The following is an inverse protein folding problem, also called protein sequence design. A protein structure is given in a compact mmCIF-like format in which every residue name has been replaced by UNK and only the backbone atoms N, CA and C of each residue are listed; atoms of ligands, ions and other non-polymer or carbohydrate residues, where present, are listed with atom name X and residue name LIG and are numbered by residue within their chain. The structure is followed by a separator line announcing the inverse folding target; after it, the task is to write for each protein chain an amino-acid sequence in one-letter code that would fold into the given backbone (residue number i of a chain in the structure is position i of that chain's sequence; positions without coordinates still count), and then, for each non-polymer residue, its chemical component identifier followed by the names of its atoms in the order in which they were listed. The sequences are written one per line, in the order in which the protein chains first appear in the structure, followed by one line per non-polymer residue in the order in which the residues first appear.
data_IF_953821248678
#
_entry.id   IF_953821248678
#
_cell.length_a   1.000
_cell.length_b   1.000
_cell.length_c   1.000
_cell.angle_alpha   90.00
_cell.angle_beta   90.00
_cell.angle_gamma   90.00
#
_symmetry.space_group_name_H-M   'P 1'
#
loop_
_entity.id
_entity.type
_entity.pdbx_description
1 polymer ?
#
# COMPACT_ATOMS: atom_id res chain seq x y z
N UNK A 1 27.50 26.86 7.09
CA UNK A 1 25.88 26.32 7.27
C UNK A 1 25.11 26.89 5.93
N UNK A 2 24.42 26.59 5.22
CA UNK A 2 24.11 27.53 4.48
C UNK A 2 22.12 27.78 5.00
N UNK A 3 21.50 28.76 4.58
CA UNK A 3 20.65 29.36 5.42
C UNK A 3 19.31 27.81 5.10
N UNK A 4 19.19 27.39 3.69
CA UNK A 4 18.70 26.69 3.80
C UNK A 4 18.86 24.81 4.21
N UNK A 5 19.82 24.75 4.69
CA UNK A 5 20.44 23.70 5.17
C UNK A 5 20.02 23.87 6.89
N UNK A 6 20.36 25.08 7.57
CA UNK A 6 19.73 25.53 8.62
C UNK A 6 18.44 25.60 8.82
N UNK A 7 17.41 25.91 7.60
CA UNK A 7 16.06 25.77 7.69
C UNK A 7 15.34 24.25 7.99
N UNK A 8 16.11 23.31 6.85
CA UNK A 8 15.54 21.95 7.26
C UNK A 8 15.64 21.38 8.58
N UNK A 9 17.09 21.75 9.42
CA UNK A 9 17.23 21.29 10.68
C UNK A 9 16.25 21.83 11.45
N UNK A 10 15.01 22.34 11.32
CA UNK A 10 14.12 23.30 12.15
C UNK A 10 12.61 22.80 11.72
N UNK A 11 12.27 21.60 12.31
CA UNK A 11 11.28 21.29 12.08
C UNK A 11 9.88 22.13 12.20
N UNK A 12 10.48 22.58 13.52
CA UNK A 12 9.19 23.77 13.95
C UNK A 12 9.27 25.02 13.41
N UNK A 13 10.22 25.40 12.35
CA UNK A 13 10.32 26.17 11.57
C UNK A 13 9.69 26.06 10.13
N UNK A 14 9.65 24.82 9.77
CA UNK A 14 8.85 24.58 8.48
C UNK A 14 7.42 24.15 8.83
N UNK A 15 6.67 23.48 10.34
CA UNK A 15 5.80 23.63 10.23
C UNK A 15 5.21 25.02 10.76
N UNK A 16 5.70 25.91 11.57
CA UNK A 16 5.24 27.51 11.14
C UNK A 16 5.11 28.12 9.73
N UNK A 17 6.30 27.50 8.53
CA UNK A 17 6.04 28.32 7.08
C UNK A 17 4.56 27.71 6.51
N UNK A 18 4.73 26.13 7.20
CA UNK A 18 3.11 25.20 6.36
C UNK A 18 2.50 25.86 6.99
N UNK A 19 2.18 26.52 8.66
CA UNK A 19 1.13 26.95 9.32
C UNK A 19 0.65 28.47 8.47
N UNK A 20 1.81 28.94 7.94
CA UNK A 20 1.47 30.78 7.51
C UNK A 20 0.46 30.43 5.99
N UNK A 21 0.89 29.35 5.21
CA UNK A 21 0.45 29.08 4.03
C UNK A 21 -0.91 28.45 4.22
N UNK A 22 -1.39 27.57 5.06
CA UNK A 22 -2.85 26.96 5.67
C UNK A 22 -3.66 27.73 6.58
N UNK A 23 -2.72 29.14 6.88
CA UNK A 23 -3.43 30.76 8.02
C UNK A 23 -3.32 31.52 7.17
N UNK A 24 -3.27 32.35 6.02
CA UNK A 24 -3.00 33.37 5.67
C UNK A 24 -4.18 34.62 6.40
N UNK A 25 -5.06 34.11 6.55
CA UNK A 25 -6.25 35.14 7.63
C UNK A 25 -5.52 35.78 9.00
N UNK A 26 -4.51 35.08 9.55
CA UNK A 26 -3.58 35.17 10.80
C UNK A 26 -3.01 36.51 10.75
N UNK A 27 -2.45 36.40 9.71
CA UNK A 27 -1.19 37.56 9.44
C UNK A 27 -1.46 38.64 8.26
N UNK A 28 -2.80 38.47 7.80
CA UNK A 28 -3.05 39.63 6.72
C UNK A 28 -4.44 39.87 6.91
N UNK A 29 -4.91 40.82 8.17
CA UNK A 29 -5.93 40.83 8.75
C UNK A 29 -6.34 43.09 8.11
N UNK A 30 -7.25 43.07 7.30
CA UNK A 30 -7.77 44.04 6.99
C UNK A 30 -8.13 44.82 8.10
N UNK A 31 -7.84 46.04 8.62
CA UNK A 31 -8.85 46.73 9.68
C UNK A 31 -9.78 46.62 9.44
N UNK A 32 -10.81 46.46 10.92
CA UNK A 32 -12.48 46.43 10.66
C UNK A 32 -13.10 47.24 10.03
N UNK A 33 -12.66 48.45 10.02
CA UNK A 33 -13.30 49.71 9.64
C UNK A 33 -13.67 49.47 7.76
N UNK A 34 -12.60 48.96 7.57
CA UNK A 34 -13.03 48.93 5.56
C UNK A 34 -13.80 47.59 4.90
N UNK A 35 -14.51 46.73 5.17
CA UNK A 35 -15.02 45.75 5.45
C UNK A 35 -16.11 46.17 4.70
N UNK A 36 -16.76 45.69 3.27
CA UNK A 36 -17.78 45.18 2.58
C UNK A 36 -17.77 43.60 3.00
N UNK A 37 -19.79 43.44 3.12
CA UNK A 37 -19.83 42.06 3.27
C UNK A 37 -20.25 41.04 2.06
N UNK A 38 -19.25 40.27 1.78
CA UNK A 38 -19.21 38.81 1.28
C UNK A 38 -17.74 38.49 0.94
N UNK A 39 -17.46 37.01 1.53
CA UNK A 39 -16.51 36.09 1.04
C UNK A 39 -15.33 36.73 0.67
N UNK A 40 -14.27 35.24 1.35
CA UNK A 40 -13.39 35.47 1.46
C UNK A 40 -11.96 35.19 2.25
N UNK A 41 -12.34 35.95 3.65
CA UNK A 41 -11.32 36.09 4.44
C UNK A 41 -12.05 35.02 5.97
N UNK A 42 -13.00 34.17 5.86
CA UNK A 42 -13.42 33.35 6.48
C UNK A 42 -12.93 32.07 6.81
N UNK A 43 -12.53 31.50 5.41
CA UNK A 43 -12.65 29.96 5.14
C UNK A 43 -11.80 29.30 5.84
N UNK A 44 -10.17 29.52 6.38
CA UNK A 44 -9.35 28.60 6.94
C UNK A 44 -9.86 28.94 8.37
N UNK A 45 -10.19 29.70 9.28
CA UNK A 45 -10.56 29.91 10.82
C UNK A 45 -11.67 29.23 10.43
N UNK A 46 -13.03 29.39 10.03
CA UNK A 46 -14.07 28.41 10.15
C UNK A 46 -13.73 27.13 9.72
N UNK A 47 -12.87 26.67 9.11
CA UNK A 47 -12.23 25.16 8.72
C UNK A 47 -11.50 24.75 9.83
N UNK A 48 -10.68 25.69 10.45
CA UNK A 48 -9.66 25.32 11.69
C UNK A 48 -10.56 25.07 12.89
N UNK A 49 -11.55 26.12 13.02
CA UNK A 49 -12.88 25.98 14.16
C UNK A 49 -13.61 24.45 14.07
N UNK A 50 -13.76 23.95 12.67
CA UNK A 50 -14.53 22.79 12.50
C UNK A 50 -13.87 21.84 12.72
N UNK A 51 -12.82 21.48 12.40
CA UNK A 51 -11.82 20.22 12.66
C UNK A 51 -11.64 20.33 14.30
N UNK A 52 -11.45 21.49 15.00
CA UNK A 52 -11.51 21.44 16.52
C UNK A 52 -12.46 21.45 17.75
N UNK A 53 -13.63 21.51 16.96
CA UNK A 53 -15.11 20.71 17.61
C UNK A 53 -15.56 19.27 16.90
N UNK A 54 -14.14 19.06 16.44
CA UNK A 54 -15.09 17.28 15.85
C UNK A 54 -15.33 16.37 17.25
N UNK A 55 -15.87 15.68 17.54
CA UNK A 55 -16.06 15.17 18.52
C UNK A 55 -16.57 13.56 18.34
N UNK A 56 -16.71 12.81 17.15
CA UNK A 56 -16.57 11.36 16.90
C UNK A 56 -15.35 10.98 17.10
N UNK A 57 -15.88 9.53 17.76
CA UNK A 57 -14.90 8.60 18.32
C UNK A 57 -13.58 8.24 17.65
N UNK A 58 -13.62 7.80 16.13
CA UNK A 58 -12.68 8.02 15.48
C UNK A 58 -12.26 9.40 14.36
N UNK A 59 -13.58 9.97 13.79
CA UNK A 59 -13.43 11.35 13.37
C UNK A 59 -13.39 12.82 14.69
N UNK A 60 -12.32 12.57 15.39
CA UNK A 60 -12.18 13.03 16.19
C UNK A 60 -11.61 14.48 16.38
N UNK A 61 -11.19 14.83 17.55
CA UNK A 61 -10.70 16.62 17.61
C UNK A 61 -9.46 16.50 16.31
N UNK A 62 -9.66 17.83 16.04
CA UNK A 62 -7.69 17.80 15.29
C UNK A 62 -7.81 16.77 14.15
N UNK A 63 -8.58 15.53 13.71
CA UNK A 63 -8.64 14.91 12.49
C UNK A 63 -9.69 15.43 11.63
N UNK A 64 -8.96 15.42 10.30
CA UNK A 64 -9.26 15.75 8.66
C UNK A 64 -9.76 14.56 7.82
N UNK A 65 -10.65 14.58 6.99
CA UNK A 65 -10.82 13.44 6.19
C UNK A 65 -10.18 14.21 4.59
N UNK A 66 -8.97 13.19 4.47
CA UNK A 66 -8.42 13.73 2.97
C UNK A 66 -8.29 12.77 1.72
N UNK A 67 -8.60 13.21 0.73
CA UNK A 67 -8.39 12.38 -0.36
C UNK A 67 -7.44 11.44 -0.69
N UNK A 68 -7.58 10.18 -1.17
CA UNK A 68 -7.11 9.15 -1.10
C UNK A 68 -5.77 9.49 -2.49
N UNK A 69 -6.27 10.31 -3.13
CA UNK A 69 -5.57 10.52 -4.54
C UNK A 69 -4.54 11.88 -4.10
N UNK A 70 -4.07 12.00 -4.50
CA UNK A 70 -2.56 13.11 -4.55
C UNK A 70 -1.96 13.55 -5.79
N UNK A 71 -1.32 14.85 -5.73
CA UNK A 71 -0.36 15.15 -6.94
C UNK A 71 0.66 14.17 -6.99
N UNK A 72 1.07 13.61 -8.07
CA UNK A 72 2.57 12.62 -7.98
C UNK A 72 2.40 11.15 -7.55
N UNK A 73 1.21 10.82 -7.69
CA UNK A 73 0.99 9.32 -7.28
C UNK A 73 1.10 8.59 -8.53
N UNK A 74 1.74 7.36 -7.96
CA UNK A 74 2.51 6.86 -8.86
C UNK A 74 1.37 5.86 -9.93
N UNK A 75 1.29 6.36 -11.28
CA UNK A 75 0.33 5.74 -12.20
C UNK A 75 1.18 4.29 -12.76
N UNK A 76 0.08 3.50 -13.34
CA UNK A 76 0.77 2.30 -13.56
C UNK A 76 0.95 2.98 -15.56
N UNK A 77 1.87 2.28 -15.43
CA UNK A 77 2.36 2.64 -16.79
C UNK A 77 2.10 1.60 -18.31
N UNK A 78 0.97 0.29 -17.56
CA UNK A 78 1.20 -0.70 -18.59
C UNK A 78 -0.49 -1.06 -18.98
N UNK A 79 -1.19 -0.73 -17.53
CA UNK A 79 -2.82 -1.00 -16.87
C UNK A 79 -3.40 -0.04 -16.59
N UNK A 80 -3.85 1.04 -17.55
CA UNK A 80 -4.77 2.45 -17.38
C UNK A 80 -5.94 2.02 -16.73
N UNK A 81 -6.50 2.01 -15.94
CA UNK A 81 -8.09 1.78 -15.86
C UNK A 81 -8.43 3.56 -14.71
N UNK A 82 -9.47 3.96 -15.36
CA UNK A 82 -9.98 5.28 -14.80
C UNK A 82 -10.04 5.67 -13.14
N UNK A 83 -9.52 5.80 -12.41
CA UNK A 83 -9.56 5.77 -10.82
C UNK A 83 -9.47 4.68 -10.52
N UNK A 84 -8.57 3.25 -10.85
CA UNK A 84 -7.74 2.34 -9.97
C UNK A 84 -6.04 2.81 -10.33
N UNK A 85 -5.49 3.65 -9.85
CA UNK A 85 -4.04 3.96 -9.45
C UNK A 85 -3.49 2.85 -9.68
N UNK A 86 -2.19 2.73 -10.42
CA UNK A 86 -1.11 1.94 -10.41
C UNK A 86 -1.70 0.24 -10.59
N UNK A 87 -2.11 0.06 -11.52
CA UNK A 87 -2.57 -1.08 -11.79
C UNK A 87 -1.63 -1.79 -12.04
N UNK A 88 -0.99 -2.70 -11.58
CA UNK A 88 0.15 -3.79 -11.87
C UNK A 88 -0.29 -5.32 -12.06
N UNK A 89 0.16 -6.47 -13.06
CA UNK A 89 -0.26 -7.39 -12.68
C UNK A 89 1.70 -7.97 -13.14
N UNK A 90 1.58 -9.26 -12.19
CA UNK A 90 3.20 -9.92 -12.21
C UNK A 90 3.62 -10.81 -13.35
N UNK A 91 4.08 -10.39 -14.32
CA UNK A 91 4.43 -11.71 -15.38
C UNK A 91 4.16 -13.07 -15.00
N UNK A 92 3.56 -13.89 -15.95
CA UNK A 92 3.70 -15.21 -15.64
C UNK A 92 2.58 -15.92 -14.77
N UNK A 93 1.80 -14.97 -14.08
CA UNK A 93 0.95 -15.42 -12.82
C UNK A 93 -0.22 -14.32 -12.82
N UNK A 94 -1.51 -14.94 -12.11
CA UNK A 94 -2.46 -14.39 -12.31
C UNK A 94 -2.47 -13.43 -11.05
N UNK A 95 -1.64 -13.07 -10.59
CA UNK A 95 -1.76 -12.04 -9.59
C UNK A 95 -1.37 -10.23 -9.78
N UNK A 96 -2.50 -9.74 -9.37
CA UNK A 96 -2.75 -8.00 -9.49
C UNK A 96 -2.55 -7.11 -8.27
N UNK A 97 -2.02 -6.12 -8.77
CA UNK A 97 -2.13 -5.19 -7.24
C UNK A 97 -2.71 -3.94 -7.84
N UNK A 98 -3.39 -3.01 -7.32
CA UNK A 98 -3.50 -1.44 -7.23
C UNK A 98 -3.41 -0.57 -6.12
N UNK A 99 -3.44 0.86 -6.47
CA UNK A 99 -3.55 1.23 -5.51
C UNK A 99 -5.06 1.43 -5.10
N UNK A 100 -5.53 2.03 -3.91
CA UNK A 100 -6.60 2.41 -3.17
C UNK A 100 -7.45 3.16 -4.48
N UNK A 101 -9.03 2.61 -5.00
CA UNK A 101 -9.29 2.84 -6.29
C UNK A 101 -11.00 3.96 -5.94
N UNK A 102 -11.69 4.51 -7.01
CA UNK A 102 -12.58 5.03 -6.89
C UNK A 102 -13.38 3.90 -7.15
N UNK A 103 -14.89 3.88 -6.54
CA UNK A 103 -15.86 2.53 -6.62
C UNK A 103 -16.28 2.78 -7.86
N UNK A 104 -15.88 3.59 -9.02
CA UNK A 104 -15.94 3.13 -10.88
C UNK A 104 -14.53 2.11 -11.24
N UNK A 105 -13.33 2.88 -10.56
CA UNK A 105 -12.36 2.42 -10.72
C UNK A 105 -12.33 0.60 -10.20
N UNK A 106 -12.35 0.28 -9.01
CA UNK A 106 -13.22 -1.14 -8.78
C UNK A 106 -13.69 -1.70 -9.51
N UNK A 107 -15.03 -1.33 -10.37
CA UNK A 107 -16.04 -1.82 -11.26
C UNK A 107 -14.94 -2.35 -12.32
N UNK A 108 -14.54 -1.41 -12.80
CA UNK A 108 -13.70 -1.56 -14.26
C UNK A 108 -12.40 -2.19 -14.19
N UNK A 109 -11.42 -2.46 -12.87
CA UNK A 109 -10.64 -3.49 -12.22
C UNK A 109 -10.87 -4.89 -12.50
N UNK A 110 -12.21 -5.07 -11.50
CA UNK A 110 -13.34 -6.23 -11.67
C UNK A 110 -13.79 -6.72 -13.18
N UNK A 111 -14.44 -6.03 -13.80
CA UNK A 111 -14.46 -6.03 -15.43
C UNK A 111 -13.35 -6.51 -16.06
N UNK A 112 -11.83 -5.87 -15.95
CA UNK A 112 -10.85 -6.46 -16.43
C UNK A 112 -10.70 -7.87 -16.05
N UNK A 113 -10.23 -8.11 -14.79
CA UNK A 113 -10.38 -9.61 -14.09
C UNK A 113 -11.97 -10.64 -14.69
N UNK A 114 -13.05 -9.94 -15.85
CA UNK A 114 -13.64 -10.94 -16.65
C UNK A 114 -14.32 -11.38 -14.76
N UNK A 115 -14.56 -11.08 -13.72
CA UNK A 115 -15.38 -11.05 -12.08
C UNK A 115 -16.96 -11.50 -12.90
N UNK A 116 -17.32 -10.43 -13.88
CA UNK A 116 -18.92 -10.77 -14.07
C UNK A 116 -18.64 -11.57 -15.87
N UNK A 117 -19.96 -12.35 -16.07
CA UNK A 117 -20.03 -12.74 -16.77
C UNK A 117 -20.99 -11.19 -17.96
N UNK A 118 -19.83 -11.78 -18.79
CA UNK A 118 -20.72 -10.33 -20.05
C UNK A 118 -21.35 -10.94 -20.71
N UNK A 119 -21.58 -12.13 -21.16
CA UNK A 119 -22.88 -13.22 -22.09
C UNK A 119 -23.78 -14.49 -21.23
N UNK A 120 -24.83 -14.64 -20.64
CA UNK A 120 -25.23 -15.99 -20.61
C UNK A 120 -24.94 -17.25 -21.06
N UNK A 121 -23.73 -17.74 -20.02
CA UNK A 121 -23.18 -19.00 -20.14
C UNK A 121 -21.77 -19.02 -20.63
N UNK A 122 -21.40 -17.63 -20.05
CA UNK A 122 -19.88 -17.89 -19.75
C UNK A 122 -19.04 -17.56 -18.35
N UNK A 123 -18.72 -18.58 -18.03
CA UNK A 123 -18.07 -18.46 -16.25
C UNK A 123 -17.36 -17.50 -16.05
N UNK A 124 -17.92 -16.60 -15.11
CA UNK A 124 -17.46 -15.22 -14.36
C UNK A 124 -15.84 -16.03 -13.70
N UNK A 125 -14.66 -15.18 -14.05
CA UNK A 125 -13.19 -15.73 -13.10
C UNK A 125 -13.43 -15.11 -11.85
N UNK A 126 -13.77 -16.14 -10.65
CA UNK A 126 -13.27 -15.91 -9.57
C UNK A 126 -12.52 -14.64 -8.61
N UNK A 127 -12.72 -14.01 -8.44
CA UNK A 127 -11.11 -12.76 -8.00
C UNK A 127 -11.01 -12.75 -6.64
N UNK A 128 -9.81 -13.71 -6.39
CA UNK A 128 -9.87 -12.93 -4.56
C UNK A 128 -9.13 -11.66 -4.23
N UNK A 129 -10.00 -10.70 -3.76
CA UNK A 129 -9.29 -9.45 -3.48
C UNK A 129 -8.67 -9.18 -1.86
N UNK A 130 -7.87 -9.14 -1.81
CA UNK A 130 -7.27 -9.10 -0.73
C UNK A 130 -6.54 -7.91 -0.28
N UNK A 131 -7.66 -6.68 0.55
CA UNK A 131 -6.84 -5.98 1.07
C UNK A 131 -5.58 -5.76 2.25
N UNK A 132 -4.48 -4.84 1.76
CA UNK A 132 -3.56 -4.49 2.90
C UNK A 132 -3.40 -3.29 3.54
N UNK A 133 -4.54 -2.16 3.40
CA UNK A 133 -4.44 -1.33 4.08
C UNK A 133 -4.88 -1.26 5.70
N UNK A 134 -3.32 -0.86 6.44
CA UNK A 134 -3.39 -0.48 8.05
C UNK A 134 -4.14 0.98 8.27
N UNK A 135 -4.66 1.40 7.26
CA UNK A 135 -5.45 2.96 7.45
C UNK A 135 -6.95 3.22 7.39
N UNK A 136 -7.56 3.69 8.01
CA UNK A 136 -9.34 3.40 8.31
C UNK A 136 -9.25 4.51 6.58
N UNK A 137 -10.49 3.65 5.81
CA UNK A 137 -10.71 4.61 4.71
C UNK A 137 -12.25 4.21 4.97
N UNK A 138 -12.57 5.51 4.24
CA UNK A 138 -14.08 5.64 3.78
C UNK A 138 -14.93 6.40 2.15
N UNK A 139 -15.51 6.00 1.45
CA UNK A 139 -15.54 6.22 0.47
C UNK A 139 -17.38 7.03 0.50
N UNK A 140 -16.91 8.52 0.15
CA UNK A 140 -17.61 9.34 -0.20
C UNK A 140 -17.99 9.71 -1.74
N UNK A 141 -19.32 9.47 -2.35
CA UNK A 141 -19.48 9.68 -3.77
C UNK A 141 -18.90 9.50 -4.63
N UNK A 142 -18.48 8.02 -4.08
CA UNK A 142 -17.46 6.97 -5.14
C UNK A 142 -16.34 7.42 -4.91
N UNK A 143 -15.46 8.37 -4.27
CA UNK A 143 -14.08 8.83 -3.70
C UNK A 143 -13.40 8.36 -2.49
N UNK A 144 -12.60 7.61 -2.75
CA UNK A 144 -12.06 7.09 -1.40
C UNK A 144 -11.20 8.24 0.03
N UNK A 145 -11.62 8.56 0.65
CA UNK A 145 -10.58 9.20 1.55
C UNK A 145 -10.20 8.56 3.06
N UNK A 146 -9.02 9.30 3.81
CA UNK A 146 -8.64 8.92 4.57
C UNK A 146 -8.52 9.63 5.69
N UNK A 147 -7.95 9.02 7.30
CA UNK A 147 -7.77 10.31 8.45
C UNK A 147 -6.66 10.38 8.39
N UNK A 148 -6.34 11.62 8.84
CA UNK A 148 -5.25 12.51 9.41
C UNK A 148 -5.33 13.77 10.07
N UNK A 149 -3.97 13.63 10.59
CA UNK A 149 -4.07 14.82 11.64
C UNK A 149 -3.67 15.67 10.94
N UNK A 150 -4.66 16.88 11.27
CA UNK A 150 -4.46 18.25 10.45
C UNK A 150 -3.53 19.11 10.64
N UNK A 151 -2.07 19.08 11.75
CA UNK A 151 -0.69 18.96 11.91
C UNK A 151 0.10 18.39 11.20
N UNK A 152 -0.71 17.40 10.81
CA UNK A 152 0.74 16.09 10.05
C UNK A 152 -0.17 15.27 8.48
N UNK A 153 -0.77 16.48 7.83
CA UNK A 153 -1.54 15.88 6.78
C UNK A 153 -1.20 15.16 5.69
N UNK A 154 -0.10 14.94 5.60
CA UNK A 154 0.70 14.01 4.60
C UNK A 154 0.84 13.05 5.35
N UNK A 155 1.02 12.82 6.20
CA UNK A 155 1.67 11.55 7.54
C UNK A 155 0.74 10.59 7.60
N UNK A 156 0.84 9.23 7.59
CA UNK A 156 0.35 8.10 7.32
C UNK A 156 -0.14 7.98 8.86
N UNK A 157 -1.51 7.74 9.10
CA UNK A 157 -1.86 7.28 10.62
C UNK A 157 -1.70 5.90 11.04
N UNK A 158 -0.70 5.40 11.51
CA UNK A 158 -0.47 4.33 11.88
C UNK A 158 -0.67 3.35 12.79
N UNK A 159 -1.51 2.37 12.41
CA UNK A 159 -2.11 1.15 13.52
C UNK A 159 -1.06 0.26 13.41
N UNK A 160 0.01 0.54 13.88
CA UNK A 160 0.94 -0.80 14.29
C UNK A 160 0.58 -1.85 14.90
N UNK A 161 0.31 -3.28 14.07
CA UNK A 161 -0.34 -4.53 14.17
C UNK A 161 -1.83 -4.47 14.56
N UNK A 162 -3.03 -3.96 13.85
CA UNK A 162 -3.80 -4.05 14.18
C UNK A 162 -4.27 -5.08 12.76
N UNK A 163 -5.32 -5.92 13.86
CA UNK A 163 -6.20 -6.87 12.78
C UNK A 163 -7.11 -6.33 11.86
N UNK A 164 -7.51 -7.15 10.59
CA UNK A 164 -8.78 -7.35 9.68
C UNK A 164 -9.87 -6.72 10.08
N UNK A 165 -10.41 -7.05 11.04
CA UNK A 165 -11.96 -7.29 12.10
C UNK A 165 -11.65 -5.76 12.57
N UNK A 166 -10.47 -5.31 13.79
CA UNK A 166 -10.47 -4.24 14.03
C UNK A 166 -10.42 -3.18 13.32
N UNK A 167 -9.88 -3.07 12.40
CA UNK A 167 -9.53 -1.97 11.21
C UNK A 167 -11.11 -2.24 10.75
N UNK A 168 -12.07 -2.98 10.59
CA UNK A 168 -13.31 -2.88 9.64
C UNK A 168 -14.37 -1.82 10.66
N UNK A 169 -14.46 -2.58 12.26
CA UNK A 169 -14.70 -1.81 13.12
C UNK A 169 -14.37 -0.08 13.12
N UNK A 170 -13.41 0.10 13.00
CA UNK A 170 -13.39 1.61 12.97
C UNK A 170 -13.31 2.80 11.62
N UNK A 171 -13.35 1.62 10.93
CA UNK A 171 -14.08 2.00 9.27
C UNK A 171 -15.40 2.01 9.65
N UNK A 172 -16.42 1.77 9.86
CA UNK A 172 -17.85 1.35 10.28
C UNK A 172 -17.94 2.63 11.45
N UNK A 173 -17.20 3.05 12.25
CA UNK A 173 -17.46 3.95 13.49
C UNK A 173 -16.72 5.51 12.60
N UNK A 174 -15.60 5.10 11.97
CA UNK A 174 -15.85 6.17 11.32
C UNK A 174 -16.84 6.56 10.34
N UNK A 175 -17.76 5.70 9.43
CA UNK A 175 -18.82 5.96 9.00
C UNK A 175 -19.36 6.64 9.49
N UNK A 176 -19.84 5.83 11.07
CA UNK A 176 -20.76 6.42 12.31
C UNK A 176 -20.80 8.11 12.67
N UNK A 177 -19.58 8.55 12.69
CA UNK A 177 -19.31 9.45 12.97
C UNK A 177 -19.49 10.62 11.59
N UNK A 178 -19.16 10.35 10.49
CA UNK A 178 -19.40 11.23 9.36
C UNK A 178 -20.63 11.12 8.80
N UNK A 179 -21.53 10.65 9.35
CA UNK A 179 -23.26 10.52 9.09
C UNK A 179 -23.86 11.41 10.28
N UNK A 180 -23.19 11.67 11.18
CA UNK A 180 -23.47 12.22 12.79
C UNK A 180 -23.38 13.52 12.32
N UNK A 181 -22.25 14.26 11.99
CA UNK A 181 -21.19 15.40 11.32
C UNK A 181 -22.73 15.71 9.90
N UNK A 182 -22.15 15.22 9.38
CA UNK A 182 -23.65 15.30 8.51
C UNK A 182 -24.38 15.55 8.42
N UNK A 183 -25.52 15.21 9.26
CA UNK A 183 -26.70 15.44 10.32
C UNK A 183 -26.73 16.70 10.76
N UNK A 184 -25.97 16.65 11.24
CA UNK A 184 -25.84 18.52 12.22
C UNK A 184 -25.08 19.65 11.52
N UNK A 185 -24.73 19.33 10.31
CA UNK A 185 -24.41 20.10 9.66
C UNK A 185 -25.03 20.64 8.31
N UNK A 186 -26.13 19.99 8.11
CA UNK A 186 -26.94 20.16 7.15
C UNK A 186 -26.98 19.51 6.17
N UNK A 187 -26.19 18.14 5.76
CA UNK A 187 -26.01 17.83 4.71
C UNK A 187 -24.20 18.25 4.29
N UNK A 188 -23.68 19.28 5.00
CA UNK A 188 -22.31 20.34 4.14
C UNK A 188 -21.07 19.24 5.09
N UNK A 189 -19.92 18.77 4.48
CA UNK A 189 -18.62 18.73 5.31
C UNK A 189 -17.70 18.88 4.92
N UNK A 190 -16.60 19.19 6.02
CA UNK A 190 -15.10 19.66 5.22
C UNK A 190 -14.40 18.69 4.88
N UNK A 191 -13.98 18.73 3.45
CA UNK A 191 -12.82 17.55 3.72
C UNK A 191 -11.82 18.09 2.75
N UNK A 192 -10.77 17.67 2.65
CA UNK A 192 -8.99 17.93 2.22
C UNK A 192 -8.62 16.90 1.22
N UNK A 193 -8.15 17.92 0.20
CA UNK A 193 -7.01 17.53 -1.16
C UNK A 193 -5.73 17.60 -1.07
N UNK A 194 -5.28 17.07 -1.42
CA UNK A 194 -3.57 17.51 -2.31
C UNK A 194 -4.14 18.27 -3.38
N UNK A 195 -3.09 19.52 -3.71
CA UNK A 195 -3.15 19.92 -4.83
C UNK A 195 -1.62 20.35 -5.07
N UNK A 196 -1.10 20.36 -6.67
CA UNK A 196 0.30 20.74 -6.62
C UNK A 196 0.53 22.09 -7.75
N UNK A 197 1.21 23.02 -6.46
CA UNK A 197 1.58 24.17 -7.01
C UNK A 197 2.43 24.33 -8.51
N UNK A 198 2.14 24.61 -9.09
CA UNK A 198 3.20 24.19 -10.10
C UNK A 198 4.41 25.50 -10.46
N UNK A 199 4.18 26.80 -9.63
CA UNK A 199 4.79 28.04 -9.76
C UNK A 199 6.00 27.65 -7.79
N UNK A 200 5.61 26.79 -6.98
CA UNK A 200 6.42 26.59 -6.17
C UNK A 200 6.74 25.25 -6.01
N UNK A 201 6.27 24.19 -7.13
CA UNK A 201 7.04 22.76 -7.21
C UNK A 201 6.83 22.16 -6.01
N UNK A 202 5.50 22.54 -5.15
CA UNK A 202 5.64 22.14 -4.25
C UNK A 202 3.64 21.74 -3.77
N UNK A 203 3.70 20.78 -3.08
CA UNK A 203 2.00 20.32 -2.70
C UNK A 203 1.87 20.71 -1.75
N UNK A 204 0.07 21.44 -1.15
CA UNK A 204 -0.30 21.68 -0.77
C UNK A 204 -2.17 21.09 -0.37
N UNK A 205 -2.07 21.14 1.55
CA UNK A 205 -3.03 20.36 1.19
C UNK A 205 -4.41 21.43 1.27
N UNK A 206 -5.60 21.12 0.81
CA UNK A 206 -6.57 22.27 0.66
C UNK A 206 -7.77 22.14 1.26
N UNK A 207 -8.40 22.32 1.76
CA UNK A 207 -9.53 22.27 2.68
C UNK A 207 -11.08 22.72 1.68
N UNK A 208 -12.05 21.43 1.35
CA UNK A 208 -13.40 22.50 0.95
C UNK A 208 -14.62 21.51 1.62
N UNK A 209 -15.39 22.29 0.72
CA UNK A 209 -16.90 21.91 1.70
C UNK A 209 -17.32 21.08 0.44
N UNK A 210 -18.45 20.12 0.74
CA UNK A 210 -18.86 18.99 0.19
C UNK A 210 -20.41 19.14 0.69
N UNK A 211 -21.25 18.82 -0.24
CA UNK A 211 -22.69 18.50 -0.15
C UNK A 211 -22.50 17.00 0.16
N UNK A 212 -22.91 16.09 1.32
CA UNK A 212 -22.84 14.61 1.30
C UNK A 212 -23.90 14.42 1.30
N UNK A 213 -24.47 13.23 0.89
CA UNK A 213 -25.98 12.18 1.29
C UNK A 213 -25.19 10.82 2.47
N UNK A 214 -25.75 10.97 3.56
CA UNK A 214 -25.86 9.83 4.26
C UNK A 214 -25.71 8.35 3.55
N UNK A 215 -26.07 8.58 2.76
CA UNK A 215 -26.50 7.08 1.79
C UNK A 215 -25.08 6.89 0.63
N UNK A 216 -24.40 7.74 0.23
CA UNK A 216 -22.94 8.20 -0.27
C UNK A 216 -21.80 7.73 0.24
N UNK A 217 -22.21 7.58 1.97
CA UNK A 217 -21.00 6.93 2.67
C UNK A 217 -20.70 5.58 2.98
N UNK A 218 -19.41 5.35 2.47
CA UNK A 218 -19.46 3.79 2.06
C UNK A 218 -18.26 3.43 2.86
N UNK A 219 -18.19 1.73 3.81
CA UNK A 219 -16.96 1.49 4.27
C UNK A 219 -16.31 0.57 2.90
N UNK A 220 -15.23 0.47 2.66
CA UNK A 220 -14.56 -0.56 2.29
C UNK A 220 -15.44 -2.02 1.93
N UNK A 221 -15.24 -2.73 3.11
CA UNK A 221 -16.13 -3.90 3.12
C UNK A 221 -17.35 -3.68 3.14
N UNK A 222 -18.34 -2.50 2.91
CA UNK A 222 -19.88 -2.40 2.23
C UNK A 222 -19.80 -2.16 0.98
N UNK A 223 -18.59 -1.33 0.43
CA UNK A 223 -18.41 -1.69 -1.07
C UNK A 223 -18.40 -2.91 -1.59
N UNK A 224 -17.54 -3.58 -1.25
CA UNK A 224 -17.15 -4.65 -1.91
C UNK A 224 -18.15 -6.12 -1.81
N UNK A 225 -19.09 -5.84 -0.90
CA UNK A 225 -19.93 -6.34 -0.23
C UNK A 225 -21.33 -6.17 -1.26
N UNK A 226 -21.78 -4.82 -1.71
CA UNK A 226 -22.46 -4.34 -2.56
C UNK A 226 -21.92 -4.82 -3.91
N UNK A 227 -20.58 -4.52 -4.35
CA UNK A 227 -20.02 -5.11 -5.96
C UNK A 227 -20.21 -6.58 -5.52
N UNK A 228 -20.48 -7.39 -4.83
CA UNK A 228 -20.75 -9.05 -5.01
C UNK A 228 -21.78 -9.29 -4.85
N UNK A 229 -23.26 -8.64 -4.37
CA UNK A 229 -24.41 -8.20 -4.64
C UNK A 229 -24.29 -8.17 -6.12
N UNK A 230 -23.95 -7.16 -6.59
CA UNK A 230 -24.21 -6.92 -8.03
C UNK A 230 -23.70 -8.01 -8.67
N UNK A 231 -23.66 -9.01 -8.59
CA UNK A 231 -22.85 -10.12 -9.39
C UNK A 231 -21.65 -9.89 -9.82
N UNK A 232 -20.83 -9.63 -9.16
CA UNK A 232 -19.16 -10.03 -9.31
C UNK A 232 -18.85 -11.36 -8.54
N UNK A 233 -18.47 -12.48 -9.08
CA UNK A 233 -17.49 -13.34 -8.46
C UNK A 233 -16.59 -13.09 -7.90
N UNK A 234 -17.22 -12.70 -6.72
CA UNK A 234 -15.40 -12.23 -5.75
C UNK A 234 -15.47 -12.59 -4.20
N UNK A 235 -14.31 -12.82 -3.50
CA UNK A 235 -13.92 -13.11 -2.47
C UNK A 235 -13.02 -11.38 -1.94
N UNK A 236 -13.78 -10.97 -0.96
CA UNK A 236 -12.85 -9.91 -0.19
C UNK A 236 -12.46 -10.61 1.44
N UNK A 237 -11.29 -9.71 1.37
CA UNK A 237 -10.24 -10.02 2.58
C UNK A 237 -9.71 -8.93 2.91
N UNK A 238 -9.72 -8.69 4.19
CA UNK A 238 -8.65 -7.44 5.15
C UNK A 238 -7.76 -8.06 5.55
N UNK A 239 -6.28 -7.81 5.44
CA UNK A 239 -4.84 -8.20 6.23
C UNK A 239 -4.52 -7.21 5.67
N UNK A 240 -4.19 -6.61 6.77
CA UNK A 240 -3.27 -5.24 7.11
C UNK A 240 -2.05 -5.48 7.22
N UNK A 241 -1.41 -5.32 6.41
CA UNK A 241 -0.14 -4.95 5.61
C UNK A 241 1.20 -4.20 5.61
N UNK A 242 1.33 -3.27 6.50
CA UNK A 242 2.35 -2.40 6.43
C UNK A 242 3.77 -2.71 6.09
N UNK A 243 4.45 -1.76 5.26
CA UNK A 243 5.79 -1.82 5.57
C UNK A 243 6.57 -1.82 6.62
N UNK A 244 6.01 -0.89 7.34
CA UNK A 244 6.88 0.00 9.00
C UNK A 244 6.51 -1.38 10.02
N UNK A 245 5.36 -2.45 9.85
CA UNK A 245 5.66 -3.45 10.69
C UNK A 245 6.35 -4.27 10.43
N UNK A 246 7.10 -4.71 11.67
CA UNK A 246 7.81 -6.34 12.01
C UNK A 246 7.45 -7.25 10.80
N UNK A 247 8.04 -7.81 9.98
CA UNK A 247 7.20 -9.23 9.74
C UNK A 247 7.17 -10.37 10.33
N UNK A 248 6.18 -10.99 10.15
CA UNK A 248 5.90 -12.30 11.52
C UNK A 248 5.69 -13.15 10.15
N UNK A 249 5.60 -14.24 10.55
CA UNK A 249 5.56 -15.67 10.14
C UNK A 249 3.64 -15.86 9.62
N UNK A 250 2.83 -15.72 10.92
CA UNK A 250 1.77 -15.43 10.84
C UNK A 250 1.33 -14.50 9.26
N UNK A 251 2.02 -13.22 8.74
CA UNK A 251 1.70 -12.76 8.11
C UNK A 251 1.64 -13.58 6.67
N UNK A 252 2.74 -14.35 6.59
CA UNK A 252 3.16 -15.06 5.08
C UNK A 252 1.99 -15.91 5.33
N UNK A 253 1.23 -16.75 6.31
CA UNK A 253 0.68 -17.70 7.05
C UNK A 253 -1.16 -16.97 6.14
N UNK A 254 -1.38 -15.99 6.99
CA UNK A 254 -2.60 -15.15 6.39
C UNK A 254 -2.74 -15.42 5.00
N UNK A 255 -1.29 -14.55 4.41
CA UNK A 255 -1.36 -14.28 2.91
C UNK A 255 -1.39 -15.69 1.85
N UNK A 256 -0.71 -16.83 2.32
CA UNK A 256 -0.91 -17.96 1.92
C UNK A 256 -2.29 -18.58 2.23
N UNK A 257 -2.97 -18.67 2.66
CA UNK A 257 -4.15 -19.26 3.22
C UNK A 257 -5.24 -18.39 2.24
N UNK A 258 -4.96 -17.20 1.45
CA UNK A 258 -5.43 -16.58 0.37
C UNK A 258 -5.91 -17.43 -0.92
N UNK A 259 -5.17 -18.56 -1.19
CA UNK A 259 -5.24 -19.07 -2.39
C UNK A 259 -6.35 -19.84 -2.15
N UNK A 260 -6.87 -20.13 -3.61
CA UNK A 260 -7.77 -20.31 -3.60
C UNK A 260 -7.88 -21.59 -5.18
N UNK A 261 -8.06 -22.58 -5.26
CA UNK A 261 -8.21 -23.69 -6.37
C UNK A 261 -9.07 -23.02 -7.42
N UNK A 262 -10.23 -22.46 -6.65
CA UNK A 262 -11.45 -21.88 -8.45
C UNK A 262 -10.95 -20.50 -8.44
N UNK A 263 -9.99 -20.05 -7.70
CA UNK A 263 -9.57 -18.90 -8.07
C UNK A 263 -9.40 -18.31 -9.20
N UNK A 264 -9.37 -17.23 -10.53
CA UNK A 264 -9.14 -16.84 -11.55
C UNK A 264 -7.73 -16.09 -11.24
N UNK A 265 -8.25 -15.13 -10.33
CA UNK A 265 -6.84 -14.13 -10.26
C UNK A 265 -6.86 -13.47 -8.74
N UNK A 266 -6.24 -13.33 -8.26
CA UNK A 266 -5.55 -12.24 -6.65
C UNK A 266 -5.25 -11.18 -7.09
N UNK A 267 -6.03 -10.47 -6.08
CA UNK A 267 -6.20 -8.78 -6.66
C UNK A 267 -5.54 -8.37 -5.09
N UNK A 268 -4.38 -7.62 -4.96
CA UNK A 268 -4.00 -6.99 -3.88
C UNK A 268 -4.40 -5.46 -3.69
N UNK A 269 -4.98 -4.77 -3.12
CA UNK A 269 -5.16 -3.32 -2.91
C UNK A 269 -4.38 -2.70 -1.63
N UNK A 270 -3.87 -1.69 -1.89
CA UNK A 270 -2.94 -0.93 -0.65
C UNK A 270 -2.92 0.90 -1.27
N UNK A 271 -2.56 1.34 -0.31
CA UNK A 271 -2.17 2.68 -0.49
C UNK A 271 -2.00 3.42 -1.71
N UNK A 272 -1.01 2.76 -1.71
CA UNK A 272 -0.04 3.29 -3.49
C UNK A 272 -0.05 2.18 -4.24
N UNK A 273 -0.31 1.24 -4.12
CA UNK A 273 -0.23 -0.24 -4.77
C UNK A 273 1.29 -0.13 -5.35
N UNK A 274 2.24 0.15 -4.47
CA UNK A 274 3.45 0.11 -4.39
C UNK A 274 4.17 0.05 -3.10
N UNK A 275 5.02 -0.64 -3.23
CA UNK A 275 5.91 -1.03 -1.80
C UNK A 275 5.81 -2.17 -1.08
N UNK A 276 5.07 -2.00 0.13
CA UNK A 276 4.79 -3.68 0.91
C UNK A 276 3.88 -4.42 0.27
N UNK A 277 2.98 -3.95 -0.90
CA UNK A 277 2.19 -5.37 -1.50
C UNK A 277 2.38 -5.91 -2.35
N UNK A 278 3.93 -5.82 -2.80
CA UNK A 278 5.14 -7.02 -3.67
C UNK A 278 5.57 -7.63 -2.83
N UNK A 279 5.51 -7.31 -0.89
CA UNK A 279 5.91 -9.12 -0.96
C UNK A 279 4.54 -9.62 -0.40
N UNK A 280 3.49 -9.28 -0.55
CA UNK A 280 2.35 -10.27 -0.58
C UNK A 280 2.09 -10.72 -1.34
N UNK A 281 2.22 -9.84 -3.09
CA UNK A 281 2.09 -10.72 -4.06
C UNK A 281 3.56 -11.82 -4.23
N UNK A 282 4.72 -11.63 -3.51
CA UNK A 282 5.34 -12.67 -4.07
C UNK A 282 5.15 -13.84 -3.33
N UNK A 283 4.61 -13.87 -2.11
CA UNK A 283 3.88 -15.30 -1.12
C UNK A 283 2.97 -15.69 -2.23
N UNK A 284 2.13 -15.12 -2.76
CA UNK A 284 1.33 -15.81 -3.50
C UNK A 284 1.84 -16.65 -4.64
N UNK A 285 2.72 -15.45 -5.42
CA UNK A 285 3.53 -16.56 -7.15
C UNK A 285 4.22 -17.25 -6.32
N UNK A 286 4.87 -17.31 -4.87
CA UNK A 286 5.68 -18.62 -4.68
C UNK A 286 4.88 -19.71 -4.03
N UNK A 287 3.57 -19.42 -3.99
CA UNK A 287 2.67 -20.64 -3.24
C UNK A 287 2.10 -21.12 -4.80
N UNK A 288 1.94 -20.30 -5.43
CA UNK A 288 1.70 -21.09 -6.95
C UNK A 288 2.46 -22.11 -7.61
N UNK A 289 3.70 -21.32 -7.73
CA UNK A 289 4.48 -22.01 -8.24
C UNK A 289 4.55 -23.41 -7.75
N UNK A 290 4.72 -23.73 -6.78
CA UNK A 290 4.99 -24.82 -5.91
C UNK A 290 4.23 -25.91 -6.34
N UNK A 291 2.75 -25.00 -6.63
CA UNK A 291 1.45 -26.10 -6.56
C UNK A 291 1.83 -26.44 -8.30
N UNK A 292 2.23 -25.74 -8.89
CA UNK A 292 2.57 -25.82 -10.59
C UNK A 292 3.30 -26.79 -10.72
N UNK A 293 4.46 -26.91 -9.99
CA UNK A 293 5.34 -27.59 -10.19
C UNK A 293 5.23 -29.45 -9.64
N UNK A 294 4.33 -29.38 -8.11
CA UNK A 294 3.45 -30.58 -7.48
C UNK A 294 2.29 -31.33 -9.18
N UNK A 295 1.49 -30.53 -9.31
CA UNK A 295 0.94 -30.72 -10.46
C UNK A 295 1.70 -31.61 -11.55
N UNK A 296 2.80 -30.71 -12.01
CA UNK A 296 3.40 -31.20 -13.15
C UNK A 296 4.29 -32.85 -12.67
N UNK A 297 4.51 -32.75 -11.43
CA UNK A 297 5.26 -33.86 -11.18
C UNK A 297 4.21 -35.25 -11.13
N UNK A 298 3.65 -35.09 -10.78
CA UNK A 298 2.15 -36.29 -10.85
C UNK A 298 1.70 -36.56 -11.69
N UNK A 299 1.37 -35.53 -13.10
CA UNK A 299 1.22 -36.05 -14.33
C UNK A 299 2.50 -36.78 -15.19
N UNK A 300 3.70 -36.28 -14.23
CA UNK A 300 4.81 -36.84 -15.39
C UNK A 300 4.90 -38.34 -14.64
N UNK A 301 4.80 -38.46 -13.51
CA UNK A 301 4.39 -39.63 -12.68
C UNK A 301 3.42 -40.50 -13.31
N UNK A 302 2.50 -40.22 -14.06
CA UNK A 302 0.66 -41.34 -14.95
C UNK A 302 1.30 -41.77 -16.05
N UNK A 303 2.90 -40.95 -16.44
CA UNK A 303 2.79 -40.94 -18.00
C UNK A 303 4.63 -41.10 -17.96
N UNK A 304 4.79 -42.50 -17.47
CA UNK A 304 6.39 -42.37 -17.64
C UNK A 304 7.30 -42.29 -18.79
N UNK A 305 7.90 -41.46 -18.61
CA UNK A 305 9.23 -41.16 -19.41
C UNK A 305 10.61 -40.50 -19.37
N UNK A 306 11.44 -41.54 -19.25
CA UNK A 306 12.57 -40.96 -18.89
C UNK A 306 13.26 -40.06 -19.68
N UNK A 307 13.58 -38.93 -18.78
CA UNK A 307 14.86 -37.94 -19.64
C UNK A 307 16.11 -37.61 -19.05
N UNK A 308 17.08 -37.95 -19.51
CA UNK A 308 19.10 -37.86 -19.19
C UNK A 308 18.74 -35.95 -19.27
N UNK A 309 19.70 -35.88 -18.33
CA UNK A 309 20.38 -34.18 -18.12
C UNK A 309 21.51 -34.73 -18.37
N UNK A 310 22.53 -34.17 -19.22
CA UNK A 310 23.46 -33.87 -19.21
C UNK A 310 24.03 -32.15 -18.87
N UNK A 311 25.31 -33.16 -17.68
CA UNK A 311 25.81 -31.93 -17.15
C UNK A 311 26.74 -30.88 -17.78
N UNK A 312 26.32 -29.33 -17.85
CA UNK A 312 27.27 -28.46 -18.51
C UNK A 312 27.51 -27.38 -17.10
N UNK A 313 28.74 -27.92 -17.21
CA UNK A 313 29.83 -26.74 -16.09
C UNK A 313 29.82 -26.12 -16.76
N UNK A 314 29.98 -24.49 -16.01
CA UNK A 314 30.43 -23.46 -16.63
C UNK A 314 30.79 -22.37 -15.38
N UNK A 315 31.83 -21.97 -15.70
CA UNK A 315 32.39 -20.84 -14.84
C UNK A 315 32.53 -20.78 -13.83
N UNK A 316 33.76 -20.30 -12.96
CA UNK A 316 34.10 -19.91 -11.74
C UNK A 316 33.74 -18.16 -11.10
N UNK A 317 33.29 -18.29 -10.43
CA UNK A 317 32.93 -16.42 -9.63
C UNK A 317 34.02 -15.51 -10.30
N UNK A 318 34.56 -14.65 -11.21
CA UNK A 318 35.39 -13.22 -10.64
C UNK A 318 34.84 -12.94 -9.49
N UNK A 319 35.56 -12.40 -8.71
CA UNK A 319 35.62 -11.32 -7.78
C UNK A 319 34.36 -9.96 -7.73
N UNK A 320 33.16 -10.74 -7.47
CA UNK A 320 32.09 -9.42 -7.36
C UNK A 320 32.37 -8.26 -6.95
N UNK A 321 31.81 -7.11 -7.04
CA UNK A 321 32.24 -5.99 -6.24
C UNK A 321 31.59 -6.19 -4.94
N UNK A 322 31.70 -6.21 -3.76
CA UNK A 322 30.79 -5.44 -2.40
C UNK A 322 29.52 -4.58 -2.92
N UNK A 323 29.19 -3.94 -4.20
CA UNK A 323 28.12 -3.30 -4.59
C UNK A 323 27.08 -4.41 -5.28
N UNK A 324 27.72 -5.11 -5.87
CA UNK A 324 26.98 -5.91 -6.65
C UNK A 324 26.60 -7.33 -5.79
N UNK A 325 27.43 -7.56 -4.93
CA UNK A 325 26.86 -8.55 -3.74
C UNK A 325 26.07 -7.77 -2.98
N UNK A 326 26.02 -6.82 -2.74
CA UNK A 326 24.83 -5.97 -1.80
C UNK A 326 23.42 -6.10 -2.83
N UNK A 327 23.48 -5.58 -4.19
CA UNK A 327 22.69 -5.75 -5.17
C UNK A 327 21.85 -7.21 -5.27
N UNK A 328 22.97 -7.91 -5.34
CA UNK A 328 22.46 -9.57 -5.43
C UNK A 328 21.63 -10.18 -4.05
N UNK A 329 21.60 -9.29 -3.44
CA UNK A 329 20.76 -9.60 -2.38
C UNK A 329 22.22 -10.64 -0.90
N UNK A 330 23.29 -10.85 -1.32
CA UNK A 330 24.13 -11.46 -1.06
C UNK A 330 24.60 -11.12 0.74
N UNK A 331 23.49 -10.88 1.55
CA UNK A 331 24.08 -10.32 3.01
C UNK A 331 24.43 -11.39 3.42
N UNK A 332 25.33 -11.56 4.45
CA UNK A 332 26.24 -12.44 5.71
C UNK A 332 24.68 -13.57 6.10
N UNK A 333 23.70 -12.76 6.39
CA UNK A 333 22.15 -13.67 7.27
C UNK A 333 21.84 -13.88 6.74
N UNK A 334 21.26 -13.70 5.18
CA UNK A 334 21.31 -14.50 4.23
C UNK A 334 22.02 -15.32 3.55
N UNK A 335 23.29 -15.06 3.42
CA UNK A 335 24.01 -16.53 2.77
C UNK A 335 23.75 -17.56 4.22
N UNK A 336 24.06 -17.21 5.36
CA UNK A 336 24.07 -18.03 6.84
C UNK A 336 22.63 -18.45 6.51
N UNK A 337 21.64 -18.39 6.55
CA UNK A 337 20.19 -18.87 5.77
C UNK A 337 20.52 -20.13 4.73
N UNK A 338 20.97 -19.59 3.97
CA UNK A 338 21.17 -20.77 2.75
C UNK A 338 21.25 -21.85 2.87
N UNK A 339 22.45 -21.45 3.45
CA UNK A 339 23.31 -22.98 4.15
C UNK A 339 22.68 -24.10 4.96
N UNK A 340 22.18 -22.88 5.74
CA UNK A 340 20.86 -24.02 7.00
C UNK A 340 19.61 -24.68 6.12
N UNK A 341 19.40 -23.86 5.29
CA UNK A 341 17.78 -24.67 4.70
C UNK A 341 18.60 -25.74 3.49
N UNK A 342 17.18 -26.51 4.01
CA UNK A 342 17.50 -28.00 3.23
C UNK A 342 16.77 -26.85 1.62
N UNK A 343 17.71 -27.04 0.27
CA UNK A 343 17.55 -26.43 -0.87
C UNK A 343 17.61 -25.07 -0.75
N UNK A 344 18.24 -24.81 0.26
CA UNK A 344 18.62 -22.64 0.42
C UNK A 344 18.95 -22.33 -0.77
N UNK A 345 20.19 -22.64 -1.32
CA UNK A 345 20.36 -21.61 -2.94
C UNK A 345 19.48 -21.87 -3.93
N UNK A 346 19.01 -22.48 -3.95
CA UNK A 346 17.71 -22.90 -4.86
C UNK A 346 16.07 -22.14 -4.36
N UNK A 347 16.16 -22.12 -3.05
CA UNK A 347 15.01 -21.38 -2.63
C UNK A 347 15.07 -19.90 -2.53
N UNK A 348 16.36 -19.36 -2.25
CA UNK A 348 16.47 -17.99 -3.13
C UNK A 348 16.73 -17.65 -4.01
N UNK A 349 17.75 -18.60 -5.14
CA UNK A 349 17.17 -18.22 -6.68
C UNK A 349 15.97 -18.19 -7.23
N UNK A 350 14.65 -19.28 -6.32
CA UNK A 350 13.29 -19.08 -7.22
C UNK A 350 12.63 -17.38 -6.29
N UNK A 351 13.18 -17.19 -5.11
CA UNK A 351 12.71 -16.08 -4.63
C UNK A 351 13.13 -14.92 -5.14
N UNK A 352 14.24 -14.98 -5.80
CA UNK A 352 14.76 -13.73 -6.53
C UNK A 352 14.30 -13.34 -7.88
N UNK A 353 13.59 -14.62 -8.61
CA UNK A 353 12.99 -14.23 -9.91
C UNK A 353 11.70 -13.75 -9.46
N UNK A 354 10.92 -14.51 -8.40
CA UNK A 354 9.87 -14.23 -8.15
C UNK A 354 9.67 -12.08 -7.48
N UNK A 355 11.19 -11.55 -6.99
CA UNK A 355 11.25 -10.39 -6.63
C UNK A 355 11.14 -9.68 -7.48
N UNK A 356 12.05 -10.11 -8.68
CA UNK A 356 12.07 -9.42 -9.97
C UNK A 356 10.49 -9.31 -10.90
N UNK A 357 9.97 -10.18 -10.85
CA UNK A 357 8.69 -10.30 -11.45
C UNK A 357 7.81 -9.03 -10.63
N UNK A 358 7.63 -8.74 -9.32
CA UNK A 358 6.80 -7.89 -8.82
C UNK A 358 7.65 -6.81 -8.92
N UNK A 359 8.35 -6.28 -9.25
CA UNK A 359 9.04 -4.99 -9.19
C UNK A 359 8.37 -4.13 -9.56
N UNK A 360 7.23 -3.99 -10.32
CA UNK A 360 6.46 -3.13 -10.77
C UNK A 360 5.58 -2.61 -9.50
N UNK A 361 5.31 -3.26 -9.02
CA UNK A 361 4.46 -3.52 -6.89
C UNK A 361 5.55 -3.29 -6.28
N UNK A 362 6.84 -3.02 -5.91
CA UNK A 362 7.29 -3.17 -5.01
C UNK A 362 8.69 -4.49 -4.90
N UNK A 363 9.95 -3.82 -4.93
CA UNK A 363 11.27 -4.25 -5.50
C UNK A 363 12.15 -4.65 -4.10
N UNK A 364 12.01 -5.74 -2.81
CA UNK A 364 12.45 -6.13 -2.02
C UNK A 364 13.97 -5.63 -1.33
N UNK A 365 14.97 -6.83 -3.00
CA UNK A 365 16.24 -6.21 -2.73
C UNK A 365 16.36 -4.98 -2.73
N UNK A 366 15.61 -3.62 -3.65
CA UNK A 366 16.18 -2.47 -3.79
C UNK A 366 15.88 -1.59 -2.23
N UNK A 367 14.70 -2.20 -2.00
CA UNK A 367 14.25 -1.75 -1.02
C UNK A 367 15.75 -1.73 0.58
N UNK A 368 15.97 -2.91 0.69
CA UNK A 368 17.09 -3.22 1.34
C UNK A 368 18.16 -2.26 0.90
N UNK A 369 18.83 -2.30 -0.29
CA UNK A 369 19.93 -1.74 -1.22
C UNK A 369 19.74 -0.05 -0.81
N UNK A 370 18.92 0.16 -0.97
CA UNK A 370 17.79 1.91 -0.90
C UNK A 370 18.49 2.25 1.12
N UNK A 371 18.29 1.31 1.61
CA UNK A 371 18.02 1.45 2.92
C UNK A 371 19.54 1.30 3.56
N UNK A 372 20.60 0.70 3.21
CA UNK A 372 21.92 0.59 2.99
C UNK A 372 22.61 1.60 2.72
N UNK A 373 22.07 2.35 1.32
CA UNK A 373 22.96 3.43 0.85
C UNK A 373 22.54 5.06 1.90
N UNK A 374 21.64 4.81 1.77
CA UNK A 374 21.42 6.20 2.69
C UNK A 374 21.44 5.79 4.02
N UNK A 375 21.91 4.92 4.86
CA UNK A 375 22.70 4.45 6.04
C UNK A 375 24.28 5.52 5.79
N UNK A 376 24.91 5.12 4.47
CA UNK A 376 26.24 5.12 4.29
C UNK A 376 26.58 7.03 4.28
N UNK A 377 25.77 7.72 4.16
CA UNK A 377 25.18 8.91 3.16
C UNK A 377 25.16 9.58 4.59
N UNK A 378 24.54 9.08 5.64
CA UNK A 378 24.02 9.92 6.68
C UNK A 378 25.65 10.62 7.90
N UNK A 379 25.31 11.32 7.91
CA UNK A 379 26.81 12.51 9.07
C UNK A 379 26.73 11.67 10.05
N UNK A 380 27.73 11.93 11.12
CA UNK A 380 28.14 11.24 11.97
C UNK A 380 27.03 12.00 12.87
N UNK A 381 26.25 12.17 13.93
CA UNK A 381 25.35 12.76 14.73
C UNK A 381 23.75 12.88 14.85
N UNK A 382 23.22 12.03 13.75
CA UNK A 382 21.77 12.31 13.23
C UNK A 382 21.46 10.65 13.66
N UNK A 383 21.21 10.60 14.93
CA UNK A 383 21.00 8.82 16.09
C UNK A 383 19.83 8.54 15.38
N UNK A 384 18.62 9.72 15.52
CA UNK A 384 17.56 9.40 14.88
C UNK A 384 16.81 8.82 13.72
N UNK A 385 17.39 9.50 12.37
CA UNK A 385 17.61 9.27 11.35
C UNK A 385 18.18 8.39 10.74
N UNK A 386 19.15 7.88 11.74
CA UNK A 386 20.40 6.62 11.36
C UNK A 386 19.38 5.93 12.30
N UNK A 387 18.51 5.46 13.61
CA UNK A 387 17.80 4.32 14.06
C UNK A 387 16.66 4.06 13.14
N UNK A 388 16.15 5.07 12.69
CA UNK A 388 14.61 4.69 11.64
C UNK A 388 15.07 4.30 10.46
N UNK A 389 16.13 4.47 9.42
CA UNK A 389 16.19 3.78 8.54
C UNK A 389 16.80 2.03 9.12
N UNK A 390 17.75 2.01 9.95
CA UNK A 390 18.45 0.81 10.77
C UNK A 390 17.42 -0.18 10.35
N UNK A 391 16.25 0.51 11.25
CA UNK A 391 14.76 -0.20 11.81
C UNK A 391 13.88 -0.57 9.82
N UNK A 392 14.11 0.12 9.45
CA UNK A 392 13.48 0.06 7.87
C UNK A 392 14.10 -0.93 6.97
N UNK A 393 15.44 -0.90 7.35
CA UNK A 393 15.99 -1.50 6.32
C UNK A 393 16.13 -2.84 7.33
N UNK A 394 16.25 -3.59 8.76
CA UNK A 394 15.98 -4.85 9.38
C UNK A 394 14.59 -5.30 8.81
N UNK A 395 13.81 -4.33 8.31
CA UNK A 395 11.80 -5.01 8.20
C UNK A 395 12.35 -5.08 6.92
N UNK A 396 12.86 -4.57 6.17
CA UNK A 396 12.85 -5.06 4.72
C UNK A 396 13.62 -6.68 4.46
N UNK A 397 14.92 -6.57 5.33
CA UNK A 397 15.87 -8.17 5.23
C UNK A 397 14.73 -8.97 5.89
N UNK A 398 14.02 -9.24 6.82
CA UNK A 398 13.53 -9.97 7.26
C UNK A 398 12.23 -10.62 7.05
N UNK A 399 10.99 -9.41 5.88
CA UNK A 399 10.53 -9.99 5.10
C UNK A 399 11.26 -10.83 3.53
N UNK A 400 12.19 -10.49 3.28
CA UNK A 400 13.23 -11.54 2.24
C UNK A 400 13.80 -12.76 2.99
N UNK A 401 14.07 -12.89 4.40
CA UNK A 401 14.38 -14.17 4.95
C UNK A 401 13.17 -14.93 4.53
N UNK A 402 12.14 -14.50 4.66
CA UNK A 402 10.36 -14.86 5.02
C UNK A 402 10.20 -15.85 3.66
N UNK A 403 10.49 -14.87 2.60
CA UNK A 403 10.08 -15.27 1.16
C UNK A 403 11.33 -16.44 1.10
N UNK A 404 12.61 -16.26 1.54
CA UNK A 404 13.45 -17.61 1.07
C UNK A 404 13.20 -18.62 1.90
N UNK A 405 13.14 -18.55 3.38
CA UNK A 405 12.01 -19.96 4.35
C UNK A 405 11.27 -20.51 3.62
N UNK A 406 9.81 -19.29 3.33
CA UNK A 406 8.56 -19.92 3.16
C UNK A 406 8.73 -20.77 1.64
N UNK A 407 10.02 -20.67 0.58
CA UNK A 407 10.49 -21.06 -0.47
C UNK A 407 10.72 -22.53 0.19
N UNK A 408 11.67 -22.73 0.90
CA UNK A 408 12.52 -23.53 1.63
C UNK A 408 11.01 -24.85 2.06
N UNK A 409 10.10 -24.09 2.91
CA UNK A 409 9.17 -24.68 3.74
C UNK A 409 8.63 -25.54 2.75
N UNK A 410 8.15 -25.11 1.37
CA UNK A 410 7.39 -25.60 0.40
C UNK A 410 7.71 -26.73 -0.59
N UNK A 411 9.22 -26.43 -0.61
CA UNK A 411 10.00 -27.60 -1.44
C UNK A 411 10.32 -29.00 -0.53
N UNK A 412 10.16 -28.62 0.86
CA UNK A 412 10.19 -29.76 1.54
C UNK A 412 8.77 -30.37 1.53
N UNK A 413 7.58 -29.94 1.08
CA UNK A 413 6.32 -30.46 0.88
C UNK A 413 6.17 -30.83 0.07
N UNK A 414 6.61 -30.44 -1.53
CA UNK A 414 7.16 -30.69 -2.33
C UNK A 414 8.08 -32.21 -3.02
N UNK A 415 8.86 -32.71 -1.83
CA UNK A 415 9.07 -34.22 -1.91
C UNK A 415 8.88 -34.74 -1.25
N UNK A 416 8.09 -35.02 -0.42
CA UNK A 416 7.68 -35.64 0.44
C UNK A 416 6.26 -36.31 -0.84
#
# INVERSE_FOLDING_TARGET
MTFKSWLHQRPEVQAIKWSIRLRPGRFFTIPEGLRTPQESQHGDAVMEATVRVRNGSVLGKGSILKMYFFPGQRTSSHIQIHGAPNVYKVDGYPVYSMATPTIAGAKEVLAYLKAKPKIEGSLAQKVILTDLREEAAVYIDGTPFVIRELNKPVDTLKHVGITGPVLELMEARLKEDIVSEIRRSGGRMLLHREEYDPASNQSCIIGYWENISADDVKTPAELYAALKDEGYDMTYRRIPLAGEREALASDVDAIQYCKDDCAGSYLFVSHTGFGGVGYAMAIICIKLDAEAKLTSKISQTLVGSRRSSSLSESKLPSELSDEEALRMGDYRDILSLTRVLIHGPKSKADVDIVIEKCAGAGHLRDDIHYYIKELWKLPDGDDEQRACLLDMGIKALRRYFYLITFRSYLLLHESK
#
